data_IF_762152698354
#
_entry.id   IF_762152698354
#
_cell.length_a   1.000
_cell.length_b   1.000
_cell.length_c   1.000
_cell.angle_alpha   90.00
_cell.angle_beta   90.00
_cell.angle_gamma   90.00
#
_symmetry.space_group_name_H-M   'P 1'
#
loop_
_entity.id
_entity.type
_entity.pdbx_description
1 polymer ?
#
# COMPACT_ATOMS: atom_id res chain seq x y z
N UNK A 1 -27.59 -65.61 20.47
CA UNK A 1 -27.20 -65.46 19.00
C UNK A 1 -27.20 -64.26 18.18
N UNK A 2 -26.58 -63.62 17.36
CA UNK A 2 -26.32 -62.98 16.79
C UNK A 2 -26.50 -60.91 17.24
N UNK A 3 -25.91 -60.26 17.59
CA UNK A 3 -24.93 -59.49 16.51
C UNK A 3 -25.81 -58.42 15.98
N UNK A 4 -25.79 -56.57 15.98
CA UNK A 4 -25.13 -55.78 14.97
C UNK A 4 -25.20 -55.06 15.80
N UNK A 5 -23.86 -53.92 15.97
CA UNK A 5 -23.78 -52.88 16.38
C UNK A 5 -24.06 -51.64 15.93
N UNK A 6 -24.79 -50.88 16.23
CA UNK A 6 -25.22 -49.34 15.57
C UNK A 6 -24.16 -48.75 16.09
N UNK A 7 -23.28 -47.75 15.49
CA UNK A 7 -22.28 -47.18 16.17
C UNK A 7 -23.10 -45.67 15.26
N UNK A 8 -23.66 -45.12 16.50
CA UNK A 8 -23.77 -43.26 16.15
C UNK A 8 -22.75 -42.00 16.33
N UNK A 9 -22.30 -42.13 14.91
CA UNK A 9 -21.37 -41.14 14.80
C UNK A 9 -21.12 -40.34 15.38
N UNK A 10 -20.60 -39.41 16.33
CA UNK A 10 -20.36 -38.25 17.14
C UNK A 10 -19.39 -37.12 16.16
N UNK A 11 -20.58 -35.89 15.51
CA UNK A 11 -20.21 -34.99 14.72
C UNK A 11 -19.11 -34.23 15.40
N UNK A 12 -18.33 -34.06 15.41
CA UNK A 12 -16.73 -33.19 15.62
C UNK A 12 -17.04 -31.86 14.51
N UNK A 13 -18.35 -30.92 15.58
CA UNK A 13 -18.31 -29.71 14.74
C UNK A 13 -16.56 -28.97 15.14
N UNK A 14 -16.20 -29.05 14.12
CA UNK A 14 -14.81 -28.59 14.26
C UNK A 14 -14.95 -26.58 13.91
N UNK A 15 -15.22 -26.22 15.05
CA UNK A 15 -15.10 -24.37 14.95
C UNK A 15 -14.38 -23.99 14.33
N UNK A 16 -14.35 -23.37 13.29
CA UNK A 16 -13.35 -22.55 12.40
C UNK A 16 -13.50 -21.10 12.99
N UNK A 17 -12.97 -21.26 14.27
CA UNK A 17 -12.22 -19.93 14.69
C UNK A 17 -11.08 -19.15 13.56
N UNK A 18 -11.89 -18.41 12.17
CA UNK A 18 -11.44 -17.87 11.66
C UNK A 18 -10.29 -17.05 12.25
N UNK A 19 -9.18 -17.10 12.31
CA UNK A 19 -7.85 -16.02 13.02
C UNK A 19 -8.48 -14.76 11.86
N UNK A 20 -9.12 -13.72 12.22
CA UNK A 20 -9.29 -12.33 11.38
C UNK A 20 -7.85 -12.13 11.89
N UNK A 21 -7.03 -12.30 10.46
CA UNK A 21 -5.76 -11.66 10.38
C UNK A 21 -5.88 -10.26 10.55
N UNK A 22 -5.08 -9.90 11.34
CA UNK A 22 -4.74 -8.50 11.69
C UNK A 22 -4.39 -7.77 10.37
N UNK A 23 -5.74 -7.20 9.53
CA UNK A 23 -5.08 -6.61 8.35
C UNK A 23 -4.75 -5.44 8.53
N UNK A 24 -3.26 -5.46 8.05
CA UNK A 24 -2.57 -4.32 7.94
C UNK A 24 -2.53 -3.06 6.36
N UNK A 25 -3.85 -2.78 6.16
CA UNK A 25 -4.51 -2.47 5.02
C UNK A 25 -3.11 -1.56 4.49
N UNK A 26 -2.19 -0.78 5.01
CA UNK A 26 -1.35 0.38 4.69
C UNK A 26 0.31 -0.30 4.54
N UNK A 27 0.41 -1.36 4.29
CA UNK A 27 1.55 -2.51 4.61
C UNK A 27 1.26 -2.96 3.15
N UNK A 28 2.38 -3.45 2.10
CA UNK A 28 2.42 -3.69 1.25
C UNK A 28 2.99 -3.11 -0.14
N UNK A 29 2.61 -4.02 -1.55
CA UNK A 29 3.05 -3.03 -2.83
C UNK A 29 1.79 -3.17 -3.35
N UNK A 30 1.51 -2.21 -4.05
CA UNK A 30 0.26 -1.91 -4.40
C UNK A 30 0.34 -1.39 -6.16
N UNK A 31 -0.18 -1.69 -6.22
CA UNK A 31 -0.15 -1.26 -8.28
C UNK A 31 -1.48 -0.55 -8.87
N UNK A 32 -0.96 0.66 -9.83
CA UNK A 32 -2.13 1.37 -10.89
C UNK A 32 -1.44 0.82 -12.39
N UNK A 33 -2.48 0.15 -12.66
CA UNK A 33 -1.99 -0.33 -14.03
C UNK A 33 -1.53 0.51 -15.27
N UNK A 34 -3.44 1.29 -15.12
CA UNK A 34 -3.49 2.52 -16.15
C UNK A 34 -1.99 3.44 -16.32
N UNK A 35 -1.29 3.66 -15.22
CA UNK A 35 -0.24 4.74 -15.26
C UNK A 35 1.15 3.83 -15.01
N UNK A 36 1.22 2.67 -14.71
CA UNK A 36 2.31 1.96 -14.95
C UNK A 36 3.30 2.46 -13.68
N UNK A 37 2.47 2.70 -12.39
CA UNK A 37 3.16 3.34 -11.11
C UNK A 37 2.86 2.70 -9.84
N UNK A 38 3.57 2.58 -8.76
CA UNK A 38 3.47 1.79 -7.84
C UNK A 38 3.53 2.65 -6.65
N UNK A 39 2.95 1.77 -5.19
CA UNK A 39 3.60 2.14 -3.96
C UNK A 39 4.34 1.04 -3.24
N UNK A 40 5.21 1.00 -2.56
CA UNK A 40 5.53 0.43 -1.48
C UNK A 40 5.78 1.20 -0.47
N UNK A 41 4.66 0.36 0.73
CA UNK A 41 4.26 1.42 2.23
C UNK A 41 4.91 -0.03 3.30
N UNK A 42 4.94 0.81 4.24
CA UNK A 42 4.85 0.17 5.26
C UNK A 42 4.62 1.23 6.52
N UNK A 43 3.25 1.63 6.66
CA UNK A 43 2.91 2.79 7.71
C UNK A 43 2.90 2.20 9.20
N UNK A 44 3.57 1.17 9.50
CA UNK A 44 2.91 0.65 10.86
C UNK A 44 4.70 0.33 11.32
N UNK A 45 5.70 -0.02 10.56
CA UNK A 45 6.94 0.31 11.01
C UNK A 45 8.10 0.76 10.69
N UNK A 46 7.83 2.02 9.32
CA UNK A 46 8.25 2.77 8.60
C UNK A 46 9.77 2.28 8.32
N UNK A 47 10.10 1.10 7.94
CA UNK A 47 11.13 0.49 7.69
C UNK A 47 11.36 0.38 6.31
N UNK A 48 10.68 0.68 5.49
CA UNK A 48 10.80 0.53 3.72
C UNK A 48 12.33 1.51 3.25
N UNK A 49 13.19 0.41 2.96
CA UNK A 49 15.00 0.73 1.93
C UNK A 49 14.28 0.66 0.78
N UNK A 50 15.13 1.86 0.09
CA UNK A 50 14.28 2.18 -1.39
C UNK A 50 15.63 0.86 -2.05
N UNK A 51 15.35 0.81 -2.84
CA UNK A 51 16.60 -0.29 -3.59
C UNK A 51 17.14 0.35 -4.58
N UNK A 52 19.03 0.97 -3.87
CA UNK A 52 19.73 1.50 -4.84
C UNK A 52 19.23 3.51 -4.56
N UNK A 53 19.05 3.31 -3.23
CA UNK A 53 18.99 4.69 -2.78
C UNK A 53 18.80 4.87 -1.18
N UNK A 54 20.00 3.64 -0.74
CA UNK A 54 19.91 3.35 0.20
C UNK A 54 20.36 4.38 1.12
N UNK A 55 20.67 5.84 0.82
CA UNK A 55 21.51 7.00 1.77
C UNK A 55 20.14 7.61 2.43
N UNK A 56 19.01 7.63 2.08
CA UNK A 56 17.62 8.23 2.35
C UNK A 56 17.04 7.30 3.76
N UNK A 57 17.76 6.21 4.17
CA UNK A 57 17.37 5.33 5.27
C UNK A 57 16.03 4.46 5.07
N UNK A 58 16.16 4.07 6.26
CA UNK A 58 13.93 3.77 6.67
C UNK A 58 13.22 4.45 6.51
N UNK A 59 11.89 4.44 5.88
CA UNK A 59 11.11 5.77 5.72
C UNK A 59 9.56 5.18 5.47
N UNK A 60 8.61 5.44 5.49
CA UNK A 60 7.07 4.41 5.26
C UNK A 60 6.72 4.19 4.22
N UNK A 61 7.76 4.58 3.04
CA UNK A 61 7.52 4.22 1.48
C UNK A 61 7.69 4.72 0.59
N UNK A 62 7.57 4.77 -0.11
CA UNK A 62 7.65 5.68 -1.68
C UNK A 62 6.41 5.18 -2.86
N UNK A 63 6.64 6.12 -3.50
CA UNK A 63 5.58 6.24 -4.87
C UNK A 63 6.52 6.18 -6.08
N UNK A 64 6.52 5.02 -6.93
CA UNK A 64 7.48 4.39 -7.75
C UNK A 64 6.64 4.30 -9.62
N UNK A 65 7.60 4.70 -10.29
CA UNK A 65 7.29 4.06 -11.77
C UNK A 65 8.15 2.72 -12.25
N UNK A 66 7.08 2.03 -12.59
CA UNK A 66 7.70 0.54 -13.26
C UNK A 66 9.08 1.15 -14.40
N UNK A 67 8.56 2.00 -15.15
CA UNK A 67 10.00 2.40 -16.17
C UNK A 67 10.77 3.83 -15.94
N UNK A 68 10.85 4.19 -14.34
CA UNK A 68 11.62 4.98 -14.31
C UNK A 68 12.47 5.04 -12.93
N UNK A 69 13.83 5.33 -12.55
CA UNK A 69 14.04 4.98 -11.31
C UNK A 69 13.76 5.94 -10.52
N UNK A 70 13.69 7.02 -10.66
CA UNK A 70 13.13 8.38 -9.44
C UNK A 70 11.59 8.35 -9.47
N UNK A 71 11.58 8.64 -7.84
CA UNK A 71 10.25 8.37 -6.96
C UNK A 71 9.99 9.18 -6.38
N UNK A 72 8.86 9.63 -5.27
CA UNK A 72 8.28 10.28 -4.69
C UNK A 72 8.44 9.31 -3.30
N UNK A 73 9.27 9.91 -2.24
CA UNK A 73 9.30 9.51 -1.41
C UNK A 73 8.36 9.94 -0.28
N UNK A 74 8.33 9.18 0.46
CA UNK A 74 7.26 9.12 1.81
C UNK A 74 7.23 9.86 2.94
N UNK A 75 8.15 10.72 3.40
CA UNK A 75 8.88 10.71 4.61
C UNK A 75 8.05 11.01 5.87
N UNK A 76 6.10 11.19 5.67
CA UNK A 76 5.96 10.63 7.21
C UNK A 76 4.45 10.54 6.66
N UNK A 77 4.20 9.71 7.35
CA UNK A 77 2.75 8.72 7.34
C UNK A 77 1.82 8.37 8.88
N UNK A 78 1.15 9.21 8.63
CA UNK A 78 -0.25 9.45 9.79
C UNK A 78 -1.35 8.59 9.60
N UNK A 79 -1.57 7.18 9.85
CA UNK A 79 -2.58 6.64 10.22
C UNK A 79 -3.70 7.31 10.98
N UNK A 80 -5.00 7.95 10.71
CA UNK A 80 -5.71 8.90 10.95
C UNK A 80 -6.66 7.88 11.59
N UNK A 81 -7.38 6.75 10.82
CA UNK A 81 -7.94 5.65 11.43
C UNK A 81 -7.84 4.00 10.61
N UNK A 82 -8.90 3.28 10.73
CA UNK A 82 -8.49 2.08 10.19
C UNK A 82 -8.49 2.76 8.69
N UNK A 83 -9.04 3.29 8.16
CA UNK A 83 -8.89 3.42 6.75
C UNK A 83 -8.92 4.89 6.18
N UNK A 84 -8.08 5.05 6.66
CA UNK A 84 -7.13 6.73 6.40
C UNK A 84 -6.12 7.30 6.82
N UNK A 85 -5.12 7.30 6.33
CA UNK A 85 -3.69 7.43 6.20
C UNK A 85 -3.29 8.79 5.71
N UNK A 86 -2.72 10.22 6.35
CA UNK A 86 -2.23 11.10 6.27
C UNK A 86 -0.57 10.68 5.79
N UNK A 87 -0.17 11.30 4.28
CA UNK A 87 0.91 10.91 4.07
C UNK A 87 1.85 12.62 3.79
N UNK A 88 3.08 12.54 3.69
CA UNK A 88 3.90 13.61 3.00
C UNK A 88 5.07 13.39 1.97
N UNK A 89 5.10 13.46 0.90
CA UNK A 89 6.18 12.88 0.04
C UNK A 89 6.70 14.33 -0.80
N UNK A 90 8.29 13.72 -0.58
CA UNK A 90 8.85 14.86 -1.60
C UNK A 90 9.73 14.00 -2.90
N UNK A 91 9.91 14.63 -3.80
CA UNK A 91 10.46 14.06 -4.90
C UNK A 91 12.13 13.39 -4.50
N UNK A 92 12.71 13.06 -5.09
CA UNK A 92 13.96 11.98 -4.83
C UNK A 92 15.47 13.65 -4.90
N UNK A 93 15.13 14.41 -5.20
CA UNK A 93 15.50 15.82 -5.12
C UNK A 93 15.45 16.49 -4.06
N UNK A 94 14.29 16.80 -3.20
CA UNK A 94 13.94 17.15 -2.34
C UNK A 94 13.22 18.75 -3.27
N UNK A 95 13.25 18.99 -3.82
CA UNK A 95 12.46 20.22 -4.87
C UNK A 95 11.08 20.40 -4.67
N UNK A 96 10.24 19.06 -4.87
CA UNK A 96 9.35 19.48 -4.71
C UNK A 96 8.66 18.76 -3.47
N UNK A 97 7.11 19.07 -2.97
CA UNK A 97 6.85 18.27 -1.59
C UNK A 97 5.14 18.35 -1.42
N UNK A 98 4.43 17.55 -1.23
CA UNK A 98 2.78 17.21 -1.48
C UNK A 98 2.39 16.60 0.01
N UNK A 99 1.53 16.97 0.43
CA UNK A 99 1.08 16.28 1.22
C UNK A 99 -0.50 15.54 0.65
N UNK A 100 -0.52 13.97 0.86
CA UNK A 100 -1.75 13.05 0.51
C UNK A 100 -2.46 12.55 1.42
N UNK A 101 -3.82 11.96 1.18
CA UNK A 101 -4.28 10.92 1.87
C UNK A 101 -4.41 9.91 1.08
N UNK A 102 -3.99 8.90 2.04
CA UNK A 102 -4.50 7.36 1.03
C UNK A 102 -5.58 6.63 1.75
N UNK A 103 -6.72 6.17 1.43
CA UNK A 103 -7.55 5.50 1.61
C UNK A 103 -7.90 4.71 1.30
N UNK A 104 -8.28 3.15 2.09
CA UNK A 104 -8.90 1.92 2.15
C UNK A 104 -10.21 2.08 1.25
N UNK A 105 -10.56 1.68 0.37
CA UNK A 105 -11.72 1.99 -0.39
C UNK A 105 -12.23 0.37 -0.24
N UNK A 106 -11.35 -0.67 -0.34
CA UNK A 106 -11.75 -2.08 -0.11
C UNK A 106 -10.41 -3.18 0.26
N UNK A 107 -10.41 -4.26 1.08
CA UNK A 107 -9.64 -5.20 1.45
C UNK A 107 -7.72 -5.32 0.65
N UNK A 108 -8.18 -4.58 -0.68
CA UNK A 108 -7.40 -4.94 -1.58
C UNK A 108 -6.94 -3.57 -2.58
N UNK A 109 -7.65 -2.82 -2.31
CA UNK A 109 -7.40 -1.09 -3.00
C UNK A 109 -7.45 0.09 -2.11
N UNK A 110 -6.08 0.46 -2.33
CA UNK A 110 -5.96 2.21 -2.10
C UNK A 110 -6.15 2.74 -2.82
N UNK A 111 -6.67 4.51 -2.74
CA UNK A 111 -6.88 5.42 -3.14
C UNK A 111 -5.94 6.69 -2.43
N UNK A 112 -4.86 6.94 -3.55
CA UNK A 112 -4.33 8.34 -3.27
C UNK A 112 -5.03 9.58 -3.46
N UNK A 113 -5.11 10.41 -2.73
CA UNK A 113 -5.41 11.73 -3.39
C UNK A 113 -4.98 12.89 -2.38
N UNK A 114 -4.43 13.38 -4.31
CA UNK A 114 -3.39 14.51 -3.73
C UNK A 114 -4.00 16.41 -2.73
N UNK A 115 -3.63 16.60 -1.56
CA UNK A 115 -4.25 17.76 -0.87
C UNK A 115 -3.71 18.72 -1.16
N UNK A 116 -2.55 18.92 -1.01
CA UNK A 116 -1.95 20.49 -1.07
C UNK A 116 -0.61 20.18 -1.05
N UNK A 117 0.35 20.85 -1.73
CA UNK A 117 1.62 21.23 -2.68
C UNK A 117 1.53 21.26 -4.28
N UNK A 118 2.82 20.54 -4.51
CA UNK A 118 2.85 19.93 -5.91
C UNK A 118 2.31 18.70 -6.49
N UNK A 119 1.90 19.09 -7.83
CA UNK A 119 1.00 17.96 -8.22
C UNK A 119 2.53 17.09 -8.44
N UNK A 120 2.11 15.63 -8.14
CA UNK A 120 2.67 14.17 -8.22
C UNK A 120 3.08 14.28 -10.10
N UNK A 121 4.41 13.75 -10.21
CA UNK A 121 4.81 13.76 -11.66
C UNK A 121 5.38 12.84 -11.52
N UNK A 122 5.45 11.89 -12.58
CA UNK A 122 6.77 10.97 -12.98
C UNK A 122 7.41 11.66 -14.22
N UNK A 123 8.41 10.95 -15.08
CA UNK A 123 9.47 11.08 -15.91
C UNK A 123 8.78 10.33 -16.72
N UNK A 124 8.69 10.31 -18.38
CA UNK A 124 8.36 9.52 -19.26
C UNK A 124 9.37 10.27 -20.51
N UNK A 125 9.90 9.58 -20.86
CA UNK A 125 10.46 9.86 -22.36
C UNK A 125 11.49 11.81 -22.45
N UNK A 126 12.02 11.74 -21.16
CA UNK A 126 12.79 13.23 -21.15
C UNK A 126 11.47 13.77 -20.66
N UNK A 127 10.53 14.28 -20.22
CA UNK A 127 9.51 14.64 -20.01
C UNK A 127 8.79 14.55 -18.61
N UNK A 128 8.53 15.88 -17.94
CA UNK A 128 7.43 15.38 -16.71
C UNK A 128 6.51 15.53 -17.29
N UNK A 129 5.58 14.00 -16.71
CA UNK A 129 4.42 13.82 -16.41
C UNK A 129 3.18 13.86 -15.70
N UNK A 130 2.31 14.90 -15.52
CA UNK A 130 1.40 15.11 -13.96
C UNK A 130 0.76 13.74 -14.00
N UNK A 131 0.57 13.44 -12.56
CA UNK A 131 -0.52 12.82 -12.66
C UNK A 131 -1.84 12.99 -12.22
N UNK A 132 -2.95 12.14 -12.68
CA UNK A 132 -4.03 12.78 -11.67
C UNK A 132 -4.28 12.71 -10.20
N UNK A 133 -4.91 13.91 -10.01
CA UNK A 133 -4.94 14.02 -8.45
C UNK A 133 -5.44 13.07 -7.73
N UNK A 134 -5.93 12.02 -8.27
CA UNK A 134 -6.66 10.87 -7.44
C UNK A 134 -6.28 9.49 -8.16
N UNK A 135 -5.84 8.84 -7.52
CA UNK A 135 -4.77 7.38 -8.49
C UNK A 135 -5.48 6.34 -7.14
N UNK A 136 -6.20 5.04 -8.06
CA UNK A 136 -6.49 4.26 -7.51
C UNK A 136 -5.13 3.02 -7.28
N UNK A 137 -4.90 2.13 -6.29
CA UNK A 137 -3.95 1.33 -6.35
C UNK A 137 -4.66 -0.55 -5.83
N UNK A 138 -4.21 -1.27 -6.58
CA UNK A 138 -4.68 -2.97 -6.72
C UNK A 138 -3.03 -3.03 -5.60
N UNK A 139 -3.63 -4.09 -4.78
CA UNK A 139 -2.88 -4.74 -3.74
C UNK A 139 -2.33 -5.97 -4.94
N UNK A 140 -1.13 -6.07 -4.95
CA UNK A 140 -0.26 -7.37 -5.32
C UNK A 140 0.06 -8.28 -4.71
N UNK A 141 -0.74 -9.34 -4.71
CA UNK A 141 -0.87 -10.46 -4.42
C UNK A 141 -0.22 -11.16 -5.50
#
# INVERSE_FOLDING_TARGET
MIRKILSTSLLLLVSFAGIAQEEEPFKGYFINKEYNVYLQIDFYKNNIIIPGQEVFGEIPGFFGDKLDGRKWLITDAKIINDKEAEVSLINDVASEDLTAKIKLLNDSTLRLKQVEGSVLKIARNRKWVKMPKVLEFKSHK
#
